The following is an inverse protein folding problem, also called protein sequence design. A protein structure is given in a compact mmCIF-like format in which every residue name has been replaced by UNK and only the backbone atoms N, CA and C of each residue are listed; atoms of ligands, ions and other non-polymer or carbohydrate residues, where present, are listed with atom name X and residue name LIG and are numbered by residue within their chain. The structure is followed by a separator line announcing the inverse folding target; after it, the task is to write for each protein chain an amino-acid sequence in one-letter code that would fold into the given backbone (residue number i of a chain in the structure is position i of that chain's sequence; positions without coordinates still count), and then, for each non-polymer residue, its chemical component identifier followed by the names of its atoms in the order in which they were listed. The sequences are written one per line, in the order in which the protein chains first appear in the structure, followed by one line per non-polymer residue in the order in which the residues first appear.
data_IF_647551829896
#
_entry.id   IF_647551829896
#
_cell.length_a   1.000
_cell.length_b   1.000
_cell.length_c   1.000
_cell.angle_alpha   90.00
_cell.angle_beta   90.00
_cell.angle_gamma   90.00
#
_symmetry.space_group_name_H-M   'P 1'
#
loop_
_entity.id
_entity.type
_entity.pdbx_description
1 polymer ?
#
# COMPACT_ATOMS: atom_id res chain seq x y z
N UNK A 1 -6.70 -27.38 -7.60
CA UNK A 1 -5.25 -26.02 -7.81
C UNK A 1 -5.17 -25.45 -5.67
N UNK A 2 -4.52 -25.97 -5.41
CA UNK A 2 -4.34 -24.77 -3.87
C UNK A 2 -3.69 -23.75 -3.83
N UNK A 3 -3.90 -23.04 -3.01
CA UNK A 3 -4.04 -21.24 -2.96
C UNK A 3 -2.76 -20.73 -3.41
N UNK A 4 -1.53 -21.53 -3.43
CA UNK A 4 -0.30 -21.38 -3.81
C UNK A 4 -0.25 -21.38 -5.08
N UNK A 5 -0.72 -22.32 -6.06
CA UNK A 5 -1.04 -22.67 -7.34
C UNK A 5 -1.55 -21.51 -8.11
N UNK A 6 -2.57 -21.40 -7.41
CA UNK A 6 -3.54 -20.03 -7.62
C UNK A 6 -3.25 -19.04 -7.48
N UNK A 7 -2.04 -18.76 -6.88
CA UNK A 7 -1.84 -17.62 -6.47
C UNK A 7 -0.42 -17.20 -7.56
N UNK A 8 0.56 -17.96 -7.94
CA UNK A 8 1.13 -18.10 -9.21
C UNK A 8 0.38 -18.68 -10.64
N UNK A 9 -0.27 -18.64 -10.57
CA UNK A 9 -1.30 -18.43 -11.86
C UNK A 9 -1.70 -17.09 -12.42
N UNK A 10 -2.34 -16.82 -11.04
CA UNK A 10 -2.68 -15.79 -11.37
C UNK A 10 -1.73 -14.43 -11.55
N UNK A 11 -0.57 -14.47 -10.58
CA UNK A 11 -0.01 -13.43 -10.98
C UNK A 11 1.11 -13.21 -12.28
N UNK A 12 1.36 -14.90 -12.83
CA UNK A 12 1.67 -14.97 -13.84
C UNK A 12 0.78 -14.42 -15.07
N UNK A 13 -0.57 -14.22 -15.13
CA UNK A 13 -1.38 -13.61 -16.13
C UNK A 13 -1.45 -12.23 -15.77
N UNK A 14 -1.26 -11.57 -14.66
CA UNK A 14 -1.29 -9.99 -14.13
C UNK A 14 0.41 -9.72 -14.87
N UNK A 15 1.33 -10.55 -14.67
CA UNK A 15 2.35 -10.08 -15.08
C UNK A 15 2.61 -10.33 -16.61
N UNK A 16 1.81 -11.02 -17.73
CA UNK A 16 1.81 -11.11 -18.99
C UNK A 16 0.75 -9.28 -19.64
N UNK A 17 0.25 -8.97 -18.94
CA UNK A 17 -0.10 -7.52 -19.13
C UNK A 17 0.41 -6.58 -19.67
N UNK A 18 -0.02 -6.16 -20.87
CA UNK A 18 1.12 -5.46 -21.27
C UNK A 18 1.24 -4.18 -20.32
N UNK A 19 2.56 -3.70 -20.47
CA UNK A 19 3.12 -2.20 -18.78
C UNK A 19 1.88 -0.79 -19.41
N UNK A 20 0.86 -0.52 -20.68
CA UNK A 20 0.79 0.35 -20.90
C UNK A 20 -0.63 0.33 -20.32
N UNK A 21 -1.21 -1.14 -20.44
CA UNK A 21 -2.43 -1.21 -19.94
C UNK A 21 -2.66 -1.34 -18.73
N UNK A 22 -1.77 -2.07 -17.74
CA UNK A 22 -1.38 -1.76 -16.63
C UNK A 22 -1.82 -0.07 -16.04
N UNK A 23 -0.87 0.68 -16.49
CA UNK A 23 -1.14 2.11 -16.20
C UNK A 23 -2.57 2.56 -16.02
N UNK A 24 -3.36 2.45 -17.73
CA UNK A 24 -4.51 2.71 -17.55
C UNK A 24 -5.59 1.95 -17.08
N UNK A 25 -5.64 0.76 -16.44
CA UNK A 25 -6.18 0.12 -15.56
C UNK A 25 -6.04 0.62 -14.16
N UNK A 26 -4.75 1.11 -13.43
CA UNK A 26 -3.84 1.63 -12.46
C UNK A 26 -4.65 3.26 -12.40
N UNK A 27 -4.87 4.01 -13.24
CA UNK A 27 -5.17 5.51 -13.35
C UNK A 27 -6.95 4.97 -12.99
N UNK A 28 -7.21 4.25 -13.62
CA UNK A 28 -8.89 4.57 -13.50
C UNK A 28 -9.71 3.61 -12.29
N UNK A 29 -8.90 2.64 -12.19
CA UNK A 29 -8.50 2.38 -9.98
C UNK A 29 -8.76 3.80 -9.26
N UNK A 30 -7.40 4.02 -9.96
CA UNK A 30 -7.24 5.44 -8.29
C UNK A 30 -8.45 6.63 -8.59
N UNK A 31 -8.68 6.78 -9.55
CA UNK A 31 -9.86 7.84 -9.88
C UNK A 31 -10.79 7.27 -9.19
N UNK A 32 -11.33 6.19 -9.32
CA UNK A 32 -13.24 5.05 -8.42
C UNK A 32 -12.73 5.25 -7.11
N UNK A 33 -11.60 5.17 -6.50
CA UNK A 33 -11.28 4.74 -5.55
C UNK A 33 -10.97 6.55 -4.82
N UNK A 34 -10.92 7.13 -5.28
CA UNK A 34 -11.11 8.83 -4.58
C UNK A 34 -11.90 9.34 -4.82
N UNK A 35 -13.05 9.31 -5.77
CA UNK A 35 -14.10 9.70 -5.35
C UNK A 35 -15.28 8.77 -4.81
N UNK A 36 -14.92 7.52 -4.30
CA UNK A 36 -15.57 6.71 -3.62
C UNK A 36 -16.04 7.60 -1.75
N UNK A 37 -17.15 7.10 -1.50
CA UNK A 37 -17.39 7.53 0.08
C UNK A 37 -16.77 7.17 0.85
N UNK A 38 -16.61 5.57 0.56
CA UNK A 38 -15.65 5.15 1.56
C UNK A 38 -14.12 6.24 1.77
N UNK A 39 -13.88 6.17 0.81
CA UNK A 39 -12.57 7.24 0.91
C UNK A 39 -12.60 8.63 1.65
N UNK A 40 -13.56 9.26 1.05
CA UNK A 40 -13.69 10.60 1.37
C UNK A 40 -14.35 10.79 2.51
N UNK A 41 -14.84 10.09 3.09
CA UNK A 41 -15.33 9.67 4.79
C UNK A 41 -13.83 9.66 5.59
N UNK A 42 -12.97 8.61 5.03
CA UNK A 42 -11.85 8.23 5.96
C UNK A 42 -11.07 9.42 6.04
N UNK A 43 -10.81 9.14 7.60
CA UNK A 43 -9.86 10.43 8.34
C UNK A 43 -8.36 9.75 8.19
N UNK A 44 -8.05 8.29 8.32
CA UNK A 44 -7.28 7.74 8.59
C UNK A 44 -7.04 6.13 7.40
N UNK A 45 -6.12 6.22 6.55
CA UNK A 45 -6.09 5.10 5.51
C UNK A 45 -5.28 4.71 5.19
N UNK A 46 -5.31 3.23 5.79
CA UNK A 46 -3.68 2.37 5.07
C UNK A 46 -4.04 1.63 4.13
N UNK A 47 -3.02 1.65 3.27
CA UNK A 47 -2.64 1.65 1.96
C UNK A 47 -1.25 0.64 1.87
N UNK A 48 -1.64 -0.55 1.23
CA UNK A 48 0.03 -1.47 0.36
C UNK A 48 0.42 -0.89 -0.47
N UNK A 49 1.83 -0.76 -0.14
CA UNK A 49 2.55 -0.01 -1.73
C UNK A 49 2.61 -0.69 -2.51
N UNK A 50 2.78 -0.80 -3.72
CA UNK A 50 2.45 -1.55 -4.65
C UNK A 50 3.87 -1.86 -5.49
N UNK A 51 3.83 -3.00 -5.68
CA UNK A 51 5.00 -3.78 -6.33
C UNK A 51 5.08 -4.65 -7.51
N UNK A 52 5.56 -4.31 -8.70
CA UNK A 52 5.40 -5.63 -9.42
C UNK A 52 4.65 -5.20 -10.44
N UNK A 53 3.83 -5.80 -10.90
CA UNK A 53 2.39 -6.03 -11.44
C UNK A 53 1.03 -5.91 -10.85
N UNK A 54 1.69 -5.26 -9.82
CA UNK A 54 0.08 -5.01 -9.15
C UNK A 54 -0.44 -3.66 -9.54
N UNK A 55 -1.61 -3.25 -9.22
CA UNK A 55 -2.18 -2.03 -9.36
C UNK A 55 -1.24 -0.85 -8.72
N UNK A 56 -1.21 0.30 -9.48
CA UNK A 56 -0.04 1.45 -8.65
C UNK A 56 -0.96 1.96 -7.57
N UNK A 57 -0.29 2.10 -6.23
CA UNK A 57 -1.21 2.79 -5.06
C UNK A 57 0.16 4.13 -5.29
N UNK A 58 0.86 4.74 -5.31
CA UNK A 58 1.73 5.50 -5.95
C UNK A 58 1.13 6.93 -5.82
N UNK A 59 -0.20 7.12 -6.45
CA UNK A 59 -0.58 8.29 -7.13
C UNK A 59 -1.69 8.87 -5.65
N UNK A 60 -2.61 7.35 -5.09
CA UNK A 60 -3.24 7.39 -4.10
C UNK A 60 -2.49 7.54 -2.72
N UNK A 61 -1.32 6.94 -2.25
CA UNK A 61 -0.70 7.58 -1.24
C UNK A 61 0.09 8.88 -1.61
N UNK A 62 0.60 9.63 -2.34
CA UNK A 62 0.47 10.84 -2.61
C UNK A 62 -1.00 11.87 -2.54
N UNK A 63 -1.95 11.32 -2.92
CA UNK A 63 -3.47 11.96 -2.42
C UNK A 63 -3.47 12.26 -1.14
N UNK A 64 -3.65 10.93 -0.29
CA UNK A 64 -3.68 10.83 1.13
C UNK A 64 -3.40 11.69 1.78
N UNK A 65 -1.80 11.80 1.02
CA UNK A 65 -1.35 12.84 2.14
C UNK A 65 -1.43 14.55 1.69
N UNK A 66 -1.46 14.82 0.51
CA UNK A 66 -1.95 16.07 0.04
C UNK A 66 -4.04 16.49 0.59
N UNK A 67 -4.60 15.18 0.48
CA UNK A 67 -5.94 15.59 1.06
C UNK A 67 -6.03 15.64 2.63
N UNK A 68 -4.34 16.00 3.35
CA UNK A 68 -4.58 16.04 5.05
C UNK A 68 -4.96 14.90 5.53
N UNK A 69 -5.24 13.78 4.81
CA UNK A 69 -5.36 12.49 5.96
C UNK A 69 -4.39 11.59 6.30
N UNK A 70 -4.38 11.09 7.59
CA UNK A 70 -3.47 10.38 7.99
C UNK A 70 -3.20 8.65 7.02
N UNK A 71 -1.97 8.98 6.47
CA UNK A 71 -1.61 8.01 6.05
C UNK A 71 -0.86 6.64 6.99
N UNK A 72 -1.73 5.31 6.76
CA UNK A 72 -0.69 4.31 7.16
C UNK A 72 -0.30 3.19 6.25
N UNK A 73 0.41 2.64 6.53
CA UNK A 73 1.64 1.52 5.30
C UNK A 73 1.89 0.80 6.34
N UNK A 74 2.01 -0.40 5.60
CA UNK A 74 2.68 -1.90 6.21
C UNK A 74 4.13 -2.07 6.32
N UNK A 75 4.42 -2.85 7.76
CA UNK A 75 5.76 -3.11 7.96
C UNK A 75 5.44 -4.62 8.36
N UNK A 76 5.80 -5.46 6.90
CA UNK A 76 5.72 -6.64 7.26
C UNK A 76 7.23 -7.50 7.96
N UNK A 77 6.51 -8.52 8.55
CA UNK A 77 7.58 -9.32 9.57
C UNK A 77 7.22 -10.52 9.07
N UNK A 78 7.87 -11.52 8.01
CA UNK A 78 7.82 -12.58 7.79
C UNK A 78 8.34 -13.83 8.74
N UNK A 79 9.00 -13.27 9.66
CA UNK A 79 9.18 -14.65 10.69
C UNK A 79 8.09 -14.52 11.72
N UNK A 80 7.68 -13.47 11.80
CA UNK A 80 6.32 -13.35 13.19
C UNK A 80 5.02 -13.61 12.20
N UNK A 81 4.76 -13.36 11.09
CA UNK A 81 3.93 -13.32 10.08
C UNK A 81 2.44 -12.24 11.07
N UNK A 82 3.78 -11.04 11.42
CA UNK A 82 2.88 -10.03 11.47
C UNK A 82 2.87 -8.72 10.61
N UNK A 83 1.52 -7.97 10.43
CA UNK A 83 1.70 -6.59 9.71
C UNK A 83 1.50 -5.77 11.03
N UNK A 84 2.17 -4.79 10.88
CA UNK A 84 2.56 -3.28 11.95
C UNK A 84 2.42 -2.06 10.74
N UNK A 85 1.10 -1.31 11.36
CA UNK A 85 1.21 -0.06 10.17
C UNK A 85 1.72 0.86 10.98
N UNK A 86 2.54 1.58 10.19
CA UNK A 86 2.85 2.80 11.03
C UNK A 86 2.35 3.97 9.98
N UNK A 87 2.54 5.40 10.30
CA UNK A 87 2.05 6.57 10.10
C UNK A 87 3.02 7.12 9.29
N UNK A 88 2.75 7.30 8.08
CA UNK A 88 3.86 8.48 7.33
C UNK A 88 3.42 9.95 6.85
N UNK A 89 3.97 11.05 6.97
CA UNK A 89 3.68 11.63 6.26
C UNK A 89 4.45 12.64 4.84
N UNK A 90 5.09 11.61 4.02
CA UNK A 90 5.95 11.76 2.93
C UNK A 90 6.62 10.10 2.48
N UNK A 91 6.42 9.93 1.29
CA UNK A 91 6.84 9.11 0.63
C UNK A 91 8.86 8.96 0.53
N UNK A 92 9.05 10.18 1.40
CA UNK A 92 10.38 10.34 1.43
C UNK A 92 10.78 9.39 2.36
N UNK A 93 9.75 9.21 3.75
CA UNK A 93 9.51 8.37 4.83
C UNK A 93 9.62 6.67 4.43
N UNK A 94 9.94 6.16 3.35
CA UNK A 94 9.87 4.77 2.89
C UNK A 94 11.28 4.72 2.04
N UNK A 95 11.78 3.25 2.34
CA UNK A 95 12.91 3.13 1.89
C UNK A 95 12.62 1.69 1.62
N UNK A 96 13.66 0.95 0.81
CA UNK A 96 13.19 -0.42 -0.16
C UNK A 96 14.00 -1.03 0.86
N UNK A 97 12.86 -2.33 1.40
CA UNK A 97 13.41 -3.59 2.20
C UNK A 97 13.58 -4.49 1.17
N UNK A 98 13.30 -5.39 2.12
CA UNK A 98 13.19 -7.08 1.42
C UNK A 98 12.36 -7.31 -0.24
N UNK A 99 13.12 -7.95 -0.86
CA UNK A 99 12.25 -8.08 -2.28
C UNK A 99 12.13 -6.92 -3.36
N UNK A 100 12.95 -5.74 -2.39
CA UNK A 100 13.21 -4.64 -3.20
C UNK A 100 11.18 -3.54 -2.91
N UNK A 101 10.52 -4.16 -1.78
CA UNK A 101 9.56 -3.51 -2.12
C UNK A 101 9.44 -1.93 -1.00
N UNK A 102 8.81 -1.37 -0.99
CA UNK A 102 8.97 0.07 -0.15
C UNK A 102 8.41 -0.37 1.16
N UNK A 103 8.77 0.14 2.45
CA UNK A 103 8.20 0.07 3.51
C UNK A 103 8.67 0.98 4.26
N UNK A 104 8.56 1.47 5.40
CA UNK A 104 8.47 1.93 6.30
C UNK A 104 10.17 1.94 6.75
N UNK A 105 10.98 3.15 6.70
CA UNK A 105 12.40 3.24 7.19
C UNK A 105 12.79 3.24 8.78
N UNK A 106 13.28 1.92 8.47
CA UNK A 106 14.14 1.23 9.70
C UNK A 106 14.51 2.57 10.97
N UNK A 107 15.05 3.32 10.45
CA UNK A 107 15.76 4.49 11.17
C UNK A 107 15.14 5.60 11.67
N UNK A 108 14.34 5.56 10.68
CA UNK A 108 12.98 6.52 11.33
C UNK A 108 11.87 5.94 12.23
N UNK A 109 11.82 4.71 12.58
CA UNK A 109 11.21 4.05 12.94
C UNK A 109 11.89 4.37 14.99
N UNK A 110 13.33 3.71 14.53
CA UNK A 110 14.20 3.55 15.61
C UNK A 110 14.40 4.99 16.21
N UNK A 111 13.91 6.04 15.63
CA UNK A 111 14.46 7.71 15.93
C UNK A 111 13.11 7.90 16.67
N UNK A 112 11.71 7.40 16.68
CA UNK A 112 10.53 7.56 16.90
C UNK A 112 10.21 8.43 16.13
N UNK A 113 10.86 8.91 15.00
CA UNK A 113 9.54 9.40 13.65
C UNK A 113 8.75 9.01 13.24
N UNK A 114 9.23 8.08 12.52
CA UNK A 114 7.70 7.12 12.07
C UNK A 114 7.04 6.20 13.57
N UNK A 115 5.79 6.40 13.82
CA UNK A 115 5.14 6.04 14.83
C UNK A 115 3.97 4.77 14.34
N UNK A 116 3.98 3.90 15.29
CA UNK A 116 2.79 2.90 15.13
C UNK A 116 1.75 3.37 14.94
N UNK A 117 0.77 2.65 13.79
CA UNK A 117 -0.94 3.14 14.30
C UNK A 117 -1.57 2.10 14.64
N UNK A 118 -2.62 1.93 15.81
CA UNK A 118 -3.23 0.79 16.20
C UNK A 118 -4.55 0.93 15.09
N UNK A 119 -4.73 -0.37 15.01
CA UNK A 119 -5.93 -0.67 14.01
C UNK A 119 -7.22 0.13 14.34
N UNK A 120 -7.34 0.41 15.55
CA UNK A 120 -8.78 0.91 16.13
C UNK A 120 -9.21 2.28 15.21
N UNK A 121 -7.48 3.00 15.35
CA UNK A 121 -7.52 4.59 14.35
C UNK A 121 -8.17 4.30 12.89
N UNK A 122 -7.77 3.22 12.38
CA UNK A 122 -7.51 3.16 10.95
C UNK A 122 -9.47 2.74 10.67
N UNK A 123 -9.26 3.80 9.37
CA UNK A 123 -10.91 3.88 9.09
C UNK A 123 -10.92 3.16 8.12
N UNK A 124 -9.95 3.10 7.22
CA UNK A 124 -10.19 2.49 5.38
C UNK A 124 -8.60 1.71 5.61
N UNK A 125 -8.75 0.39 5.05
CA UNK A 125 -7.80 -0.40 4.51
C UNK A 125 -8.11 -0.76 3.32
N UNK A 126 -6.95 -0.49 2.44
CA UNK A 126 -6.60 -1.20 1.14
C UNK A 126 -5.48 -2.25 0.78
N UNK A 127 -5.72 -3.22 0.50
CA UNK A 127 -4.92 -4.21 0.34
C UNK A 127 -5.07 -4.76 -1.43
N UNK A 128 -3.66 -5.47 -1.45
CA UNK A 128 -3.61 -6.22 -2.94
C UNK A 128 -4.45 -6.95 -3.34
N UNK A 129 -4.95 -7.86 -4.36
CA UNK A 129 -6.10 -8.88 -4.56
C UNK A 129 -5.29 -9.80 -5.48
#
# INVERSE_FOLDING_TARGET
MNKQEQRKTLRKIRDEIPQELRTLKSSDITEKFLKSDKYISAETVMLYISFGSEPDTFDILDRVISDGKKLAVPLCDSVKCEITAFGADSLSQLKSGSYGILEPDSELIESGVLKPVQSSEIDLVVVPG
#
